data_IF_479958884831
#
_entry.id   IF_479958884831
#
_cell.length_a   1.000
_cell.length_b   1.000
_cell.length_c   1.000
_cell.angle_alpha   90.00
_cell.angle_beta   90.00
_cell.angle_gamma   90.00
#
_symmetry.space_group_name_H-M   'P 1'
#
loop_
_entity.id
_entity.type
_entity.pdbx_description
1 polymer ?
#
# COMPACT_ATOMS: atom_id res chain seq x y z
N UNK A 1 1.94 -23.64 -3.72
CA UNK A 1 2.26 -22.97 -2.57
C UNK A 1 1.24 -22.20 -1.71
N UNK A 2 1.13 -22.49 -0.61
CA UNK A 2 -0.05 -21.83 -0.11
C UNK A 2 0.14 -20.49 0.32
N UNK A 3 -0.97 -19.20 -0.28
CA UNK A 3 -0.62 -17.71 0.08
C UNK A 3 -1.70 -17.07 0.50
N UNK A 4 -1.79 -16.68 1.43
CA UNK A 4 -2.83 -15.89 2.35
C UNK A 4 -2.77 -14.22 1.21
N UNK A 5 -3.99 -13.90 1.27
CA UNK A 5 -4.25 -12.79 0.29
C UNK A 5 -5.17 -11.77 1.51
N UNK A 6 -4.66 -10.42 1.50
CA UNK A 6 -5.84 -9.11 2.09
C UNK A 6 -5.77 -8.20 1.40
N UNK A 7 -6.72 -6.97 1.37
CA UNK A 7 -7.11 -6.32 0.74
C UNK A 7 -6.78 -5.05 1.56
N UNK A 8 -6.48 -3.78 0.90
CA UNK A 8 -6.32 -2.60 1.63
C UNK A 8 -7.30 -1.43 1.32
N UNK A 9 -8.00 -1.28 2.29
CA UNK A 9 -9.09 -0.30 2.24
C UNK A 9 -9.40 1.03 1.62
N UNK A 10 -8.34 1.57 1.41
CA UNK A 10 -7.58 2.52 0.08
C UNK A 10 -8.45 1.74 -1.61
N UNK A 11 -8.54 0.38 -1.62
CA UNK A 11 -9.03 -0.35 -2.51
C UNK A 11 -10.97 0.32 -2.78
N UNK A 12 -11.42 0.67 -2.15
CA UNK A 12 -12.80 1.27 -1.85
C UNK A 12 -13.11 2.41 -1.14
N UNK A 13 -12.40 3.30 -1.79
CA UNK A 13 -11.69 5.08 -0.99
C UNK A 13 -13.72 5.26 -1.24
N UNK A 14 -14.12 5.63 -2.63
CA UNK A 14 -15.77 6.01 -2.58
C UNK A 14 -16.78 4.88 -2.14
N UNK A 15 -16.43 3.76 -1.86
CA UNK A 15 -17.07 3.11 -1.01
C UNK A 15 -17.63 3.95 0.46
N UNK A 16 -16.42 4.01 1.44
CA UNK A 16 -16.16 5.18 2.71
C UNK A 16 -16.64 6.23 2.51
N UNK A 17 -16.48 6.78 1.12
CA UNK A 17 -16.78 8.17 1.56
C UNK A 17 -18.24 8.54 0.97
N UNK A 18 -19.04 7.55 0.78
CA UNK A 18 -20.23 7.91 -0.33
C UNK A 18 -21.35 6.78 -0.30
N UNK A 19 -21.04 5.57 0.01
CA UNK A 19 -21.95 4.32 0.27
C UNK A 19 -22.59 4.60 1.86
N UNK A 20 -23.80 4.92 1.95
CA UNK A 20 -24.32 4.88 3.12
C UNK A 20 -24.14 3.19 4.11
N UNK A 21 -23.90 3.50 5.16
CA UNK A 21 -23.50 2.15 6.18
C UNK A 21 -22.04 1.82 5.47
N UNK A 22 -21.55 2.02 4.99
CA UNK A 22 -20.06 1.05 4.33
C UNK A 22 -19.14 1.73 5.50
N UNK A 23 -18.76 0.65 6.32
CA UNK A 23 -17.87 1.06 7.74
C UNK A 23 -16.54 0.00 7.42
N UNK A 24 -15.90 0.08 8.33
CA UNK A 24 -14.87 -1.27 8.46
C UNK A 24 -15.18 -2.57 9.15
N UNK A 25 -16.50 -2.93 9.31
CA UNK A 25 -17.14 -4.14 9.49
C UNK A 25 -18.17 -4.46 7.95
N UNK A 26 -18.35 -3.68 7.69
CA UNK A 26 -18.84 -3.96 6.39
C UNK A 26 -17.84 -4.05 5.39
N UNK A 27 -16.77 -3.62 5.56
CA UNK A 27 -15.39 -3.79 4.25
C UNK A 27 -14.58 -5.13 4.51
N UNK A 28 -14.42 -5.57 5.94
CA UNK A 28 -14.20 -6.81 6.18
C UNK A 28 -15.32 -8.07 6.03
N UNK A 29 -16.72 -7.91 6.10
CA UNK A 29 -17.36 -8.63 4.98
C UNK A 29 -17.11 -8.62 3.57
N UNK A 30 -17.45 -7.50 3.03
CA UNK A 30 -17.15 -7.82 1.47
C UNK A 30 -15.51 -8.26 1.16
N UNK A 31 -14.66 -8.55 1.81
CA UNK A 31 -12.98 -8.84 2.28
C UNK A 31 -13.39 -10.30 2.28
N UNK A 32 -13.85 -10.66 2.93
CA UNK A 32 -13.93 -12.02 3.70
C UNK A 32 -14.99 -12.80 2.49
N UNK A 33 -16.38 -12.19 1.74
CA UNK A 33 -17.20 -12.40 0.35
C UNK A 33 -16.02 -12.82 -1.24
N UNK A 34 -15.24 -11.89 -0.80
CA UNK A 34 -14.19 -12.09 -2.24
C UNK A 34 -12.94 -13.06 -1.65
N UNK A 35 -13.07 -13.98 -0.77
CA UNK A 35 -12.13 -14.79 -0.31
C UNK A 35 -11.16 -14.13 0.01
N UNK A 36 -10.72 -13.27 0.92
CA UNK A 36 -9.44 -12.69 1.56
C UNK A 36 -9.32 -12.68 3.24
N UNK A 37 -8.31 -13.35 3.17
CA UNK A 37 -8.38 -13.89 4.62
C UNK A 37 -7.81 -12.87 5.75
N UNK A 38 -7.76 -11.50 5.36
CA UNK A 38 -7.20 -9.91 6.25
C UNK A 38 -7.55 -9.19 5.29
N UNK A 39 -7.49 -7.97 5.93
CA UNK A 39 -7.43 -6.66 5.73
C UNK A 39 -5.97 -5.90 6.29
N UNK A 40 -6.40 -4.68 5.50
CA UNK A 40 -5.41 -3.57 5.50
C UNK A 40 -6.28 -2.21 5.73
N UNK A 41 -6.17 -1.39 7.01
CA UNK A 41 -7.31 -0.74 7.35
C UNK A 41 -6.74 0.47 7.43
N UNK A 42 -6.79 1.81 6.83
CA UNK A 42 -6.20 3.26 7.01
C UNK A 42 -6.64 3.45 7.52
N UNK A 43 -6.05 4.16 8.68
CA UNK A 43 -5.95 5.27 9.90
C UNK A 43 -5.28 6.90 9.67
N UNK A 44 -5.20 6.90 8.24
CA UNK A 44 -4.48 8.47 8.08
C UNK A 44 -5.30 9.64 8.13
N UNK A 45 -6.12 9.64 9.17
CA UNK A 45 -6.37 10.92 9.70
C UNK A 45 -6.77 10.88 10.86
N UNK A 46 -6.82 12.65 11.56
CA UNK A 46 -7.69 12.57 12.95
C UNK A 46 -8.81 12.10 13.45
N UNK A 47 -9.34 11.08 12.89
CA UNK A 47 -11.10 10.76 12.78
C UNK A 47 -10.82 9.21 12.75
N UNK A 48 -9.20 8.45 12.44
CA UNK A 48 -9.05 6.79 11.58
C UNK A 48 -9.75 6.59 10.32
N UNK A 49 -9.77 7.43 9.28
CA UNK A 49 -10.47 7.57 7.99
C UNK A 49 -11.28 6.36 7.67
N UNK A 50 -10.60 5.05 7.74
CA UNK A 50 -11.62 3.97 7.46
C UNK A 50 -11.96 3.46 8.71
N UNK A 51 -11.69 3.58 9.92
CA UNK A 51 -12.57 2.60 11.05
C UNK A 51 -13.36 3.69 11.17
N UNK A 52 -13.88 5.10 11.32
CA UNK A 52 -14.96 6.35 11.03
C UNK A 52 -15.02 6.62 12.66
N UNK A 53 -14.03 6.12 13.39
CA UNK A 53 -13.82 7.48 14.54
C UNK A 53 -13.07 6.55 15.84
N UNK A 54 -12.92 7.26 17.07
CA UNK A 54 -11.19 7.01 17.38
C UNK A 54 -12.04 6.12 19.22
N UNK A 55 -13.10 5.98 18.62
CA UNK A 55 -13.78 5.20 20.23
C UNK A 55 -13.35 4.01 20.19
N UNK A 56 -13.54 3.06 21.86
CA UNK A 56 -13.10 1.99 22.27
C UNK A 56 -13.98 0.89 21.57
N UNK A 57 -15.45 1.08 21.73
CA UNK A 57 -16.04 -0.15 21.72
C UNK A 57 -16.20 -0.10 20.16
N UNK A 58 -16.01 0.80 18.66
CA UNK A 58 -15.95 0.68 17.72
C UNK A 58 -14.58 -0.41 17.39
N UNK A 59 -13.61 -0.13 18.40
CA UNK A 59 -12.53 -0.58 17.99
C UNK A 59 -12.35 -2.15 17.95
N UNK A 60 -13.27 -2.19 19.37
CA UNK A 60 -13.79 -3.57 20.10
C UNK A 60 -14.81 -4.65 19.37
N UNK A 61 -15.35 -4.05 18.74
CA UNK A 61 -16.50 -4.41 17.66
C UNK A 61 -15.35 -4.60 16.61
N UNK A 62 -14.80 -4.00 15.84
CA UNK A 62 -14.06 -4.80 14.61
C UNK A 62 -13.11 -5.74 14.87
N UNK A 63 -11.99 -5.31 15.67
CA UNK A 63 -11.32 -6.40 16.62
C UNK A 63 -12.33 -8.57 17.17
N UNK A 64 -13.54 -7.84 17.79
CA UNK A 64 -14.16 -9.24 17.87
C UNK A 64 -14.54 -9.83 16.74
N UNK A 65 -15.07 -9.05 15.50
CA UNK A 65 -15.67 -8.99 14.12
C UNK A 65 -14.60 -9.93 13.64
N UNK A 66 -13.12 -9.74 13.22
CA UNK A 66 -12.28 -10.63 12.62
C UNK A 66 -11.52 -11.46 13.31
N UNK A 67 -11.63 -11.35 14.56
CA UNK A 67 -11.25 -12.52 15.24
C UNK A 67 -12.57 -13.75 15.25
N UNK A 68 -13.51 -13.71 15.55
CA UNK A 68 -14.74 -14.34 14.90
C UNK A 68 -14.62 -15.36 13.68
N UNK A 69 -14.19 -14.33 12.64
CA UNK A 69 -13.87 -15.04 11.26
C UNK A 69 -12.60 -15.40 10.81
N UNK A 70 -11.82 -15.31 11.57
CA UNK A 70 -10.29 -15.78 11.43
C UNK A 70 -9.38 -14.73 10.74
N UNK A 71 -9.96 -13.35 10.39
CA UNK A 71 -9.29 -12.73 9.67
C UNK A 71 -8.30 -12.04 10.27
N UNK A 72 -7.05 -11.39 9.49
CA UNK A 72 -6.07 -10.77 9.82
C UNK A 72 -6.24 -9.39 9.69
N UNK A 73 -5.01 -8.84 10.30
CA UNK A 73 -5.04 -7.07 10.40
C UNK A 73 -3.85 -6.58 10.12
N UNK A 74 -3.80 -5.84 9.18
CA UNK A 74 -2.48 -4.83 9.26
C UNK A 74 -2.92 -3.43 9.67
N UNK A 75 -2.58 -2.42 9.81
CA UNK A 75 -3.44 -0.67 10.00
C UNK A 75 -2.17 -0.33 9.21
N UNK A 76 -2.62 0.99 8.77
CA UNK A 76 -1.81 2.21 8.47
C UNK A 76 -2.08 2.98 9.05
N UNK A 77 -0.75 3.94 9.47
CA UNK A 77 -0.60 5.15 9.41
C UNK A 77 0.22 6.21 8.60
N UNK A 78 0.40 6.89 9.07
CA UNK A 78 1.39 8.16 7.91
C UNK A 78 2.54 9.04 9.07
N UNK A 79 3.75 9.20 8.90
CA UNK A 79 4.65 9.92 9.58
C UNK A 79 5.06 9.17 10.56
N UNK A 80 6.47 9.52 11.15
CA UNK A 80 7.22 8.42 11.96
C UNK A 80 7.61 9.07 13.32
N UNK A 81 7.13 10.41 13.63
CA UNK A 81 7.21 10.90 14.92
C UNK A 81 6.99 9.98 16.07
N UNK A 82 7.80 9.95 17.02
CA UNK A 82 7.89 8.78 18.09
C UNK A 82 6.61 9.16 19.02
N UNK A 83 5.99 10.29 19.35
CA UNK A 83 4.44 10.47 19.75
C UNK A 83 3.36 9.32 19.17
N UNK A 84 3.42 10.29 17.83
CA UNK A 84 2.49 9.53 17.01
C UNK A 84 2.53 8.41 16.86
N UNK A 85 3.75 7.44 16.78
CA UNK A 85 4.10 6.43 16.60
C UNK A 85 4.02 5.82 17.89
N UNK A 86 4.18 5.66 18.67
CA UNK A 86 3.43 5.18 20.26
C UNK A 86 2.30 4.86 20.55
N UNK A 87 1.13 6.06 19.87
CA UNK A 87 -0.16 6.50 19.91
C UNK A 87 -0.89 5.37 19.02
N UNK A 88 -0.21 5.00 17.94
CA UNK A 88 -0.70 4.32 16.72
C UNK A 88 -0.48 2.76 17.16
N UNK A 89 0.89 2.59 17.82
CA UNK A 89 1.20 1.15 17.96
C UNK A 89 -0.06 0.96 19.22
N UNK A 90 -0.42 1.01 20.28
CA UNK A 90 -1.55 1.05 21.06
C UNK A 90 -2.72 0.86 19.80
N UNK A 91 -3.23 1.41 19.28
CA UNK A 91 -4.29 1.59 18.20
C UNK A 91 -4.18 0.54 18.04
N UNK A 92 -2.94 -0.13 16.98
CA UNK A 92 -3.37 -1.65 16.82
C UNK A 92 -3.02 -2.99 17.62
N UNK A 93 -2.01 -2.89 18.13
CA UNK A 93 -2.61 -4.07 19.27
C UNK A 93 -4.11 -3.97 19.89
N UNK A 94 -4.70 -2.86 20.12
CA UNK A 94 -6.13 -2.82 20.51
C UNK A 94 -6.72 -3.57 19.54
N UNK A 95 -6.62 -3.16 18.58
CA UNK A 95 -7.43 -3.52 17.25
C UNK A 95 -7.21 -5.32 17.20
N UNK A 96 -5.60 -5.67 17.63
CA UNK A 96 -5.56 -7.15 17.10
C UNK A 96 -4.49 -7.25 15.93
N UNK A 97 -4.22 -6.31 15.60
CA UNK A 97 -3.47 -5.66 14.61
C UNK A 97 -1.90 -6.93 14.71
N UNK A 98 -1.52 -7.42 13.55
CA UNK A 98 0.09 -7.96 14.02
C UNK A 98 0.98 -6.88 13.09
N UNK A 99 0.91 -6.05 12.23
CA UNK A 99 1.47 -5.08 11.83
C UNK A 99 1.02 -3.87 11.81
N UNK A 100 1.80 -2.41 11.76
CA UNK A 100 1.93 -1.29 11.81
C UNK A 100 2.80 -0.89 10.34
N UNK A 101 1.85 -0.52 9.42
CA UNK A 101 2.27 0.60 8.41
C UNK A 101 2.48 1.80 8.54
N UNK A 102 3.50 2.10 7.96
CA UNK A 102 3.92 4.08 8.34
C UNK A 102 4.74 4.14 7.06
N UNK A 103 5.07 5.23 7.00
CA UNK A 103 6.30 6.43 6.03
C UNK A 103 6.47 7.46 6.05
N UNK A 104 7.52 8.27 6.13
CA UNK A 104 7.95 9.39 6.68
C UNK A 104 7.29 10.68 6.31
N UNK A 105 6.92 11.47 6.87
CA UNK A 105 6.77 13.08 6.63
C UNK A 105 7.57 13.86 6.84
N UNK A 106 8.57 13.45 7.02
CA UNK A 106 10.28 14.37 7.12
C UNK A 106 10.23 15.34 5.87
N UNK A 107 10.75 16.63 5.47
CA UNK A 107 10.73 16.83 4.35
C UNK A 107 12.47 17.59 4.49
N UNK A 108 12.52 17.94 2.98
CA UNK A 108 13.86 18.08 3.19
C UNK A 108 15.06 17.77 2.24
N UNK A 109 16.28 17.52 2.71
CA UNK A 109 17.85 16.69 1.99
C UNK A 109 17.39 15.14 2.70
N UNK A 110 17.50 14.40 1.74
CA UNK A 110 17.32 12.92 1.62
C UNK A 110 18.15 12.20 2.97
N UNK A 111 19.67 12.92 2.92
CA UNK A 111 20.68 11.96 4.07
C UNK A 111 19.61 13.05 5.50
N UNK A 112 19.17 14.25 5.69
CA UNK A 112 18.58 14.28 6.76
C UNK A 112 17.32 13.83 7.06
N UNK A 113 16.55 13.67 6.15
CA UNK A 113 15.27 12.42 6.26
C UNK A 113 15.39 11.43 6.91
N UNK A 114 16.45 10.66 6.09
CA UNK A 114 16.78 9.66 6.63
C UNK A 114 17.26 9.37 7.91
N UNK A 115 18.55 9.82 8.21
CA UNK A 115 18.53 10.27 9.47
C UNK A 115 17.14 10.57 10.60
N UNK A 116 16.58 11.50 10.33
CA UNK A 116 15.30 11.78 11.15
C UNK A 116 14.74 10.62 11.30
N UNK A 117 13.96 9.98 10.11
CA UNK A 117 13.32 8.53 10.25
C UNK A 117 13.83 7.41 11.10
N UNK A 118 15.47 7.42 10.75
CA UNK A 118 16.34 6.58 11.84
C UNK A 118 15.67 6.62 13.29
N UNK A 119 16.29 7.51 13.52
CA UNK A 119 16.05 7.96 15.05
C UNK A 119 14.68 7.94 15.30
N UNK A 120 13.79 8.26 14.62
CA UNK A 120 12.25 8.26 15.22
C UNK A 120 11.92 6.39 15.63
N UNK A 121 12.19 5.65 14.49
CA UNK A 121 11.59 4.42 14.21
C UNK A 121 12.51 3.92 15.32
N UNK A 122 13.91 4.40 15.97
CA UNK A 122 14.79 3.19 16.94
C UNK A 122 13.81 3.95 18.34
N UNK A 123 13.88 5.16 18.56
CA UNK A 123 12.87 5.46 19.66
C UNK A 123 11.27 4.61 19.95
N UNK A 124 10.82 3.67 19.32
CA UNK A 124 10.04 3.41 19.84
C UNK A 124 9.56 1.49 19.13
N UNK A 125 10.47 1.33 18.34
CA UNK A 125 10.63 -0.30 17.88
C UNK A 125 10.58 -0.91 19.32
N UNK A 126 11.40 -0.63 20.09
CA UNK A 126 10.94 -1.87 21.19
C UNK A 126 9.77 -1.53 22.20
N UNK A 127 8.77 -0.20 22.24
CA UNK A 127 7.55 -0.33 22.53
C UNK A 127 6.81 -0.89 21.48
N UNK A 128 6.93 -1.34 19.90
CA UNK A 128 6.54 -2.49 19.19
C UNK A 128 6.68 -3.59 19.16
N UNK A 129 7.59 -3.77 19.75
CA UNK A 129 8.17 -5.46 20.10
C UNK A 129 7.38 -5.69 21.46
N UNK A 130 7.30 -4.96 22.75
CA UNK A 130 6.50 -5.38 24.12
C UNK A 130 4.75 -5.46 23.71
N UNK A 131 4.67 -4.58 22.32
CA UNK A 131 3.18 -5.06 21.89
C UNK A 131 2.49 -5.97 20.92
N UNK A 132 3.64 -6.36 20.40
CA UNK A 132 3.72 -7.87 19.34
C UNK A 132 3.45 -7.62 18.22
N UNK A 133 3.91 -6.13 18.09
CA UNK A 133 3.78 -5.64 16.80
C UNK A 133 4.80 -5.06 15.91
N UNK A 134 4.91 -5.66 14.41
CA UNK A 134 6.01 -5.14 13.50
C UNK A 134 5.93 -3.88 12.84
N UNK A 135 6.40 -3.11 12.61
CA UNK A 135 6.62 -1.67 12.17
C UNK A 135 6.99 -2.18 10.67
N UNK A 136 6.35 -1.82 9.90
CA UNK A 136 6.73 -1.74 8.13
C UNK A 136 7.04 -0.33 7.80
N UNK A 137 7.85 -0.16 7.45
CA UNK A 137 8.52 1.06 6.76
C UNK A 137 7.98 0.89 5.56
N UNK A 138 7.03 1.68 4.44
CA UNK A 138 6.75 1.41 3.16
C UNK A 138 7.75 2.23 2.27
N UNK A 139 7.81 2.06 0.89
CA UNK A 139 8.48 2.94 -0.15
C UNK A 139 7.18 3.34 -0.48
N UNK A 140 7.15 4.48 0.12
CA UNK A 140 6.14 5.49 -0.03
C UNK A 140 6.64 6.26 -1.92
N UNK A 141 6.73 7.59 -1.55
CA UNK A 141 7.65 8.79 -2.31
C UNK A 141 8.39 9.30 -1.87
N UNK A 142 9.31 8.84 -0.81
CA UNK A 142 10.30 9.49 0.21
C UNK A 142 11.47 9.03 -0.15
N UNK A 143 11.57 7.92 -0.21
CA UNK A 143 13.20 6.87 -0.20
C UNK A 143 12.88 5.51 -1.59
N UNK A 144 14.08 5.89 -1.87
CA UNK A 144 14.30 4.39 -3.22
C UNK A 144 14.78 3.45 -2.35
N UNK A 145 14.60 1.90 -3.01
CA UNK A 145 14.60 0.75 -2.50
C UNK A 145 16.38 0.92 -1.39
N UNK A 146 17.11 1.08 -1.75
CA UNK A 146 18.46 0.97 -1.05
C UNK A 146 18.60 2.20 0.29
N UNK A 147 18.09 3.41 -0.05
CA UNK A 147 17.55 4.40 1.38
C UNK A 147 16.96 3.79 2.01
N UNK A 148 15.97 3.02 1.43
CA UNK A 148 15.41 2.38 2.81
C UNK A 148 15.76 1.22 3.68
N UNK A 149 16.19 0.35 2.61
CA UNK A 149 17.04 -1.03 3.14
C UNK A 149 18.10 0.06 4.14
N UNK A 150 18.99 1.08 4.28
CA UNK A 150 19.67 1.27 4.85
C UNK A 150 19.02 1.74 6.26
N UNK A 151 18.23 2.85 6.04
CA UNK A 151 17.57 3.02 7.62
C UNK A 151 17.26 1.93 8.16
N UNK A 152 16.30 0.15 7.80
CA UNK A 152 15.94 -0.58 8.69
C UNK A 152 16.92 -1.14 9.02
N UNK A 153 18.20 -1.22 8.29
CA UNK A 153 19.71 -1.60 8.88
C UNK A 153 19.97 -1.21 9.77
N UNK A 154 20.09 0.25 9.80
CA UNK A 154 20.87 1.45 10.74
C UNK A 154 19.92 1.05 12.32
N UNK A 155 18.69 0.43 12.29
CA UNK A 155 17.82 0.69 13.51
C UNK A 155 18.14 -0.76 13.78
N UNK A 156 18.34 -1.90 13.19
CA UNK A 156 18.86 -3.43 13.45
C UNK A 156 18.12 -3.73 14.38
N UNK A 157 16.42 -3.67 14.06
CA UNK A 157 15.84 -4.83 15.23
C UNK A 157 14.63 -5.54 14.43
N UNK A 158 13.98 -6.69 15.08
CA UNK A 158 13.30 -7.68 14.50
C UNK A 158 12.03 -7.06 13.94
N UNK A 159 11.87 -6.50 14.90
CA UNK A 159 10.49 -5.68 14.54
C UNK A 159 10.04 -4.52 13.73
N UNK A 160 11.10 -3.85 13.25
CA UNK A 160 11.37 -3.22 11.95
C UNK A 160 11.23 -3.84 10.67
N UNK A 161 10.85 -4.02 10.03
CA UNK A 161 10.74 -4.12 8.83
C UNK A 161 10.27 -3.51 7.28
N UNK A 162 9.87 -3.86 5.90
CA UNK A 162 9.96 -2.99 5.06
C UNK A 162 8.32 -3.44 4.18
N UNK A 163 7.43 -3.28 4.47
CA UNK A 163 6.07 -2.73 3.05
C UNK A 163 6.77 -2.82 1.94
N UNK A 164 6.82 -3.50 0.87
CA UNK A 164 7.36 -3.23 -0.75
C UNK A 164 5.94 -2.83 -1.17
N UNK A 165 5.59 -1.62 -1.94
CA UNK A 165 4.49 -1.33 -2.55
C UNK A 165 4.83 -1.34 -3.72
N UNK A 166 4.38 -1.85 -4.73
CA UNK A 166 4.88 -2.38 -6.31
C UNK A 166 5.09 -0.65 -7.09
N UNK A 167 4.24 0.28 -6.70
CA UNK A 167 4.67 1.42 -7.72
C UNK A 167 4.85 2.81 -7.42
N UNK A 168 5.52 2.30 -5.92
CA UNK A 168 6.14 3.54 -5.40
C UNK A 168 7.40 3.98 -5.63
N UNK A 169 8.15 2.87 -6.06
CA UNK A 169 9.43 3.49 -6.79
C UNK A 169 9.64 4.46 -7.91
N UNK A 170 8.57 4.07 -8.61
CA UNK A 170 8.49 5.13 -9.83
C UNK A 170 8.09 6.51 -9.36
N UNK A 171 7.58 7.06 -8.44
CA UNK A 171 7.17 8.16 -7.79
C UNK A 171 8.22 8.79 -7.01
N UNK A 172 9.50 7.93 -7.50
CA UNK A 172 11.12 8.40 -7.14
C UNK A 172 12.17 8.24 -8.41
N UNK A 173 11.45 7.92 -9.15
CA UNK A 173 12.22 7.88 -10.79
C UNK A 173 13.16 6.84 -10.68
N UNK A 174 12.73 5.31 -9.61
CA UNK A 174 13.40 4.21 -9.34
C UNK A 174 12.82 3.17 -10.10
N UNK A 175 13.46 2.05 -10.66
CA UNK A 175 12.76 0.42 -11.18
C UNK A 175 12.51 0.03 -10.43
N UNK A 176 10.87 -0.39 -10.51
CA UNK A 176 10.36 -1.73 -9.47
C UNK A 176 11.43 -2.63 -9.05
N UNK A 177 12.27 -3.10 -9.78
CA UNK A 177 12.60 -4.05 -10.01
C UNK A 177 13.97 -4.26 -8.84
N UNK A 178 14.93 -2.72 -9.70
CA UNK A 178 15.89 -2.69 -8.53
C UNK A 178 15.48 -2.36 -7.00
N UNK A 179 14.31 -1.55 -6.84
CA UNK A 179 13.94 -1.29 -5.52
C UNK A 179 13.34 -2.25 -4.75
N UNK A 180 12.91 -3.46 -5.31
CA UNK A 180 12.50 -4.26 -4.84
C UNK A 180 14.26 -5.43 -4.13
N UNK A 181 15.17 -5.55 -5.25
CA UNK A 181 16.05 -6.20 -5.20
C UNK A 181 17.01 -5.73 -3.77
N UNK A 182 17.02 -4.03 -3.84
CA UNK A 182 17.58 -3.59 -2.63
C UNK A 182 16.73 -3.57 -1.15
N UNK A 183 15.42 -4.30 -1.12
CA UNK A 183 14.98 -4.53 -0.21
C UNK A 183 14.85 -5.23 0.56
N UNK A 184 14.40 -6.30 -1.06
CA UNK A 184 14.17 -7.98 -0.72
C UNK A 184 14.22 -8.77 0.69
N UNK A 185 15.53 -8.40 1.56
CA UNK A 185 16.03 -9.46 2.66
C UNK A 185 15.48 -9.02 3.57
N UNK A 186 14.47 -7.67 3.71
CA UNK A 186 13.56 -6.95 5.17
C UNK A 186 11.91 -6.82 4.51
N UNK A 187 11.85 -7.43 3.74
CA UNK A 187 10.23 -6.87 3.18
C UNK A 187 9.36 -8.07 3.75
N UNK A 188 8.36 -7.81 4.68
CA UNK A 188 7.83 -8.48 5.52
C UNK A 188 6.36 -8.26 4.65
N UNK A 189 5.79 -7.56 4.09
CA UNK A 189 4.29 -7.19 3.35
C UNK A 189 4.70 -6.57 2.58
N UNK A 190 3.50 -6.22 1.19
CA UNK A 190 3.36 -5.89 0.59
C UNK A 190 1.83 -5.37 0.01
N UNK A 191 2.08 -4.23 -1.04
CA UNK A 191 1.35 -3.43 -1.52
C UNK A 191 0.81 -3.53 -2.73
N UNK A 192 0.08 -4.82 -3.89
CA UNK A 192 0.20 -5.35 -4.88
C UNK A 192 -1.24 -4.51 -5.40
N UNK A 193 -0.80 -3.26 -6.14
CA UNK A 193 -1.30 -1.78 -7.23
C UNK A 193 -0.27 -2.41 -8.34
N UNK A 194 -1.58 -1.54 -9.69
CA UNK A 194 -0.84 -0.96 -10.66
C UNK A 194 -1.15 0.08 -10.96
N UNK A 195 -0.49 0.60 -12.21
CA UNK A 195 -0.68 2.13 -12.22
C UNK A 195 0.27 2.18 -13.83
N UNK A 196 -0.21 3.57 -14.40
CA UNK A 196 0.21 3.99 -15.85
C UNK A 196 0.71 5.41 -14.94
N UNK A 197 1.89 6.11 -16.24
CA UNK A 197 2.57 6.78 -16.44
C UNK A 197 2.50 7.62 -17.05
N UNK A 198 1.77 8.94 -17.04
CA UNK A 198 1.06 9.71 -18.46
C UNK A 198 1.77 10.94 -18.13
N UNK A 199 1.77 11.59 -19.19
CA UNK A 199 1.98 13.22 -19.71
C UNK A 199 1.25 13.90 -19.63
N UNK A 200 0.46 14.47 -18.82
CA UNK A 200 -0.33 15.42 -18.74
C UNK A 200 -0.32 16.36 -19.73
N UNK A 201 -1.70 17.29 -20.36
CA UNK A 201 -1.06 18.54 -21.40
C UNK A 201 -0.70 19.54 -20.35
N UNK A 202 -0.92 19.82 -18.87
CA UNK A 202 -0.45 20.87 -18.29
C UNK A 202 0.74 20.86 -18.48
N UNK A 203 1.68 21.37 -19.36
CA UNK A 203 2.90 21.80 -18.74
C UNK A 203 3.90 20.44 -19.25
N UNK A 204 3.41 19.21 -19.64
CA UNK A 204 4.08 18.22 -19.65
C UNK A 204 4.82 17.52 -18.62
N UNK A 205 4.26 17.60 -17.06
CA UNK A 205 3.94 17.10 -16.22
C UNK A 205 3.88 15.47 -16.52
N UNK A 206 4.95 14.52 -15.79
CA UNK A 206 4.52 13.28 -15.81
C UNK A 206 3.66 12.60 -14.22
N UNK A 207 2.48 12.18 -14.38
CA UNK A 207 1.71 11.90 -13.47
C UNK A 207 1.31 10.23 -13.99
N UNK A 208 1.42 10.10 -12.32
CA UNK A 208 1.15 8.47 -12.06
C UNK A 208 -0.48 8.50 -12.41
N UNK A 209 -0.96 7.63 -12.96
CA UNK A 209 -2.50 7.27 -12.34
C UNK A 209 -2.80 5.97 -12.14
N UNK A 210 -3.25 5.68 -11.52
CA UNK A 210 -4.33 4.08 -10.47
C UNK A 210 -4.75 3.39 -11.74
N UNK A 211 -4.58 2.08 -11.97
CA UNK A 211 -5.37 1.70 -12.70
C UNK A 211 -6.04 0.19 -12.27
N UNK A 212 -7.30 -0.33 -12.54
CA UNK A 212 -7.09 -2.09 -12.04
C UNK A 212 -5.85 -2.61 -12.58
N UNK A 213 -5.34 -3.68 -11.00
CA UNK A 213 -4.10 -5.05 -11.33
C UNK A 213 -4.52 -5.17 -12.66
N UNK A 214 -3.38 -5.16 -13.75
CA UNK A 214 -3.30 -6.20 -14.90
C UNK A 214 -3.53 -5.04 -16.28
N UNK A 215 -4.25 -3.65 -15.95
CA UNK A 215 -4.30 -2.88 -16.73
C UNK A 215 -2.92 -1.84 -17.12
N UNK A 216 -2.11 -2.14 -16.24
CA UNK A 216 -1.01 -0.86 -15.87
C UNK A 216 0.38 -1.78 -16.52
N UNK A 217 1.35 -1.02 -16.30
CA UNK A 217 2.74 -1.08 -16.89
C UNK A 217 3.80 -1.94 -15.97
N UNK A 218 3.43 -1.91 -14.46
CA UNK A 218 4.28 -2.79 -13.47
C UNK A 218 4.42 -4.04 -14.30
N UNK A 219 5.89 -4.46 -13.47
CA UNK A 219 6.40 -5.42 -13.82
C UNK A 219 5.80 -6.95 -12.83
N UNK A 220 4.56 -6.77 -12.51
CA UNK A 220 3.80 -7.34 -11.78
C UNK A 220 4.15 -9.01 -11.30
N UNK A 221 4.51 -9.72 -12.40
CA UNK A 221 4.64 -10.85 -12.55
C UNK A 221 6.21 -11.34 -11.80
N UNK A 222 7.07 -10.48 -12.61
CA UNK A 222 8.53 -10.91 -12.15
C UNK A 222 8.77 -10.18 -10.35
N UNK A 223 7.67 -9.12 -10.08
CA UNK A 223 7.91 -8.55 -8.62
C UNK A 223 7.10 -9.82 -8.12
N UNK A 224 6.07 -10.66 -8.29
CA UNK A 224 5.24 -11.61 -7.48
C UNK A 224 6.52 -12.91 -7.49
N UNK A 225 6.77 -12.79 -8.40
CA UNK A 225 7.86 -14.24 -8.69
C UNK A 225 8.79 -13.73 -7.70
N UNK A 226 9.66 -13.20 -7.83
CA UNK A 226 10.53 -12.60 -6.16
C UNK A 226 10.51 -13.07 -5.55
N UNK A 227 9.15 -12.53 -4.73
CA UNK A 227 8.62 -12.43 -3.54
C UNK A 227 8.46 -13.56 -2.94
N UNK A 228 7.60 -14.02 -3.76
CA UNK A 228 6.99 -16.03 -3.56
C UNK A 228 8.52 -17.09 -3.52
N UNK A 229 9.49 -16.19 -4.43
CA UNK A 229 10.60 -17.37 -4.24
C UNK A 229 11.67 -17.04 -3.06
N UNK A 230 11.20 -15.28 -2.19
CA UNK A 230 12.21 -15.17 -0.87
C UNK A 230 11.00 -15.53 0.18
N UNK A 231 9.81 -16.50 -0.07
CA UNK A 231 8.84 -16.60 0.99
C UNK A 231 7.78 -16.00 1.11
N UNK A 232 7.68 -15.09 1.10
CA UNK A 232 6.45 -14.22 1.13
C UNK A 232 5.47 -14.95 0.85
N UNK A 233 4.58 -14.77 1.21
CA UNK A 233 2.90 -15.71 1.67
C UNK A 233 2.15 -15.45 2.03
N UNK A 234 1.95 -13.80 2.07
CA UNK A 234 1.12 -12.36 2.38
C UNK A 234 0.98 -11.75 1.52
N UNK A 235 0.03 -11.34 0.76
CA UNK A 235 -0.02 -10.25 -0.68
C UNK A 235 -1.21 -9.45 -0.28
N UNK A 236 -1.32 -8.56 0.06
CA UNK A 236 -2.20 -7.08 0.25
C UNK A 236 -2.66 -7.15 -1.17
N UNK A 237 -3.53 -6.83 -1.57
CA UNK A 237 -4.32 -6.27 -2.54
C UNK A 237 -4.58 -4.84 -2.51
N UNK A 238 -4.11 -4.10 -3.16
CA UNK A 238 -4.49 -2.47 -3.59
C UNK A 238 -4.89 -2.01 -4.92
N UNK A 239 -6.36 -1.63 -5.37
CA UNK A 239 -7.09 -1.32 -6.13
C UNK A 239 -7.18 0.65 -5.59
N UNK A 240 -6.27 0.95 -6.79
CA UNK A 240 -5.79 2.48 -7.39
C UNK A 240 -6.17 3.28 -8.12
N UNK A 241 -7.57 2.65 -8.63
CA UNK A 241 -8.02 3.01 -9.42
C UNK A 241 -9.02 4.56 -9.33
N UNK A 242 -8.59 5.58 -10.21
CA UNK A 242 -8.89 6.87 -9.94
C UNK A 242 -8.30 7.56 -9.20
N UNK A 243 -6.69 7.35 -8.71
CA UNK A 243 -5.72 7.78 -7.93
C UNK A 243 -4.96 8.40 -8.87
N UNK A 244 -4.58 9.49 -8.46
CA UNK A 244 -4.07 10.68 -9.68
C UNK A 244 -2.53 10.87 -8.99
N UNK A 245 -1.31 11.43 -9.11
CA UNK A 245 -0.19 12.12 -8.31
C UNK A 245 0.96 12.60 -9.76
N UNK A 246 0.84 13.72 -9.61
CA UNK A 246 2.33 14.15 -10.44
C UNK A 246 3.77 13.51 -9.51
N UNK A 247 4.36 13.17 -10.57
CA UNK A 247 5.70 12.82 -9.94
C UNK A 247 7.03 14.17 -9.87
N UNK A 248 7.07 13.87 -8.57
CA UNK A 248 8.17 14.86 -7.93
C UNK A 248 9.46 14.67 -9.05
N UNK A 249 9.60 16.28 -9.43
CA UNK A 249 10.89 16.70 -10.31
C UNK A 249 12.23 16.90 -9.62
N UNK A 250 12.88 16.31 -10.06
CA UNK A 250 14.00 16.30 -9.14
C UNK A 250 14.95 15.50 -7.99
N UNK A 251 14.13 14.46 -7.28
CA UNK A 251 14.95 13.72 -6.56
C UNK A 251 15.83 12.80 -7.48
N UNK A 252 17.03 12.45 -7.33
CA UNK A 252 17.73 11.82 -7.98
C UNK A 252 18.20 10.84 -6.82
N UNK A 253 17.97 9.47 -6.96
CA UNK A 253 18.11 8.48 -5.61
C UNK A 253 20.03 8.39 -5.51
N UNK A 254 20.14 8.34 -4.25
CA UNK A 254 21.68 8.89 -3.78
C UNK A 254 22.33 7.22 -4.30
N UNK A 255 21.94 6.22 -4.58
CA UNK A 255 22.40 5.17 -4.83
C UNK A 255 21.21 4.26 -5.64
N UNK A 256 20.97 4.16 -6.93
CA UNK A 256 20.08 3.44 -7.14
C UNK A 256 19.91 3.28 -9.02
N UNK A 257 19.54 2.39 -9.54
CA UNK A 257 19.23 2.64 -10.65
C UNK A 257 18.41 3.57 -11.20
N UNK A 258 18.67 4.91 -11.65
CA UNK A 258 17.40 5.54 -12.14
C UNK A 258 16.97 4.86 -13.34
N UNK A 259 15.56 5.55 -12.93
CA UNK A 259 14.92 5.05 -14.62
C UNK A 259 14.92 6.36 -15.45
N UNK A 260 15.55 6.15 -16.31
CA UNK A 260 15.98 6.72 -17.84
C UNK A 260 15.17 7.60 -18.22
N UNK A 261 15.37 8.96 -18.43
CA UNK A 261 14.30 10.26 -18.41
C UNK A 261 13.14 9.51 -19.84
N UNK A 262 13.41 9.11 -20.26
CA UNK A 262 12.55 7.79 -21.36
C UNK A 262 12.08 6.91 -21.78
N UNK A 263 12.08 6.07 -20.20
CA UNK A 263 11.73 4.98 -19.94
C UNK A 263 10.11 4.58 -19.38
N UNK A 264 9.86 5.97 -19.38
CA UNK A 264 8.36 6.49 -18.71
C UNK A 264 7.36 7.50 -19.86
N UNK A 265 8.30 7.85 -20.50
CA UNK A 265 7.54 8.12 -21.87
C UNK A 265 6.24 7.56 -23.02
N UNK A 266 5.55 7.11 -22.31
CA UNK A 266 4.28 6.37 -22.42
C UNK A 266 3.33 7.63 -23.15
N UNK A 267 3.73 7.80 -24.11
CA UNK A 267 3.87 9.05 -24.78
C UNK A 267 2.06 8.84 -25.57
N UNK A 268 1.70 7.45 -25.99
CA UNK A 268 0.57 6.80 -26.18
C UNK A 268 0.06 5.61 -25.73
N UNK A 269 -0.15 5.61 -24.16
CA UNK A 269 -1.11 4.40 -23.48
C UNK A 269 -1.73 4.00 -24.39
N UNK A 270 -2.32 2.37 -24.10
CA UNK A 270 -3.87 2.21 -24.91
C UNK A 270 -4.75 2.78 -23.91
N UNK A 271 -4.67 3.72 -23.07
CA UNK A 271 -5.49 4.22 -22.54
C UNK A 271 -5.33 6.14 -22.61
N UNK A 272 -6.71 6.87 -22.99
CA UNK A 272 -7.12 8.14 -23.31
C UNK A 272 -6.64 8.34 -21.54
N UNK A 273 -6.23 9.77 -21.68
CA UNK A 273 -5.83 10.49 -20.28
C UNK A 273 -6.76 10.75 -19.35
N UNK A 274 -7.64 11.20 -20.16
CA UNK A 274 -9.02 11.48 -19.88
C UNK A 274 -10.04 10.53 -19.26
N UNK A 275 -9.91 9.27 -19.56
CA UNK A 275 -10.50 7.98 -18.56
C UNK A 275 -9.30 7.32 -17.55
N UNK A 276 -8.46 7.71 -17.41
CA UNK A 276 -7.53 7.35 -16.70
C UNK A 276 -7.20 8.53 -15.13
N UNK A 277 -6.96 9.44 -16.04
CA UNK A 277 -7.05 11.19 -14.97
C UNK A 277 -8.50 11.42 -14.48
N UNK A 278 -9.75 10.89 -13.94
CA UNK A 278 -10.63 11.17 -13.53
C UNK A 278 -11.04 12.66 -12.49
N UNK A 279 -11.67 13.91 -13.41
CA UNK A 279 -12.06 14.50 -12.85
C UNK A 279 -13.10 14.44 -11.63
N UNK A 280 -13.01 14.02 -10.77
CA UNK A 280 -13.88 12.94 -9.43
C UNK A 280 -15.07 13.68 -9.24
N UNK A 281 -14.58 15.39 -9.44
CA UNK A 281 -16.17 16.21 -9.06
C UNK A 281 -16.80 16.29 -9.70
N UNK A 282 -16.82 16.07 -11.31
CA UNK A 282 -17.53 15.90 -12.37
C UNK A 282 -18.67 14.51 -12.30
N UNK A 283 -18.45 13.85 -11.70
CA UNK A 283 -19.45 12.55 -11.63
C UNK A 283 -20.16 12.69 -10.30
N UNK A 284 -21.19 12.04 -10.31
CA UNK A 284 -22.20 11.65 -8.87
C UNK A 284 -21.73 10.99 -8.27
N UNK A 285 -21.50 10.42 -6.63
CA UNK A 285 -21.12 9.83 -6.21
C UNK A 285 -21.43 8.00 -6.14
N UNK A 286 -22.51 7.79 -6.88
CA UNK A 286 -23.07 6.44 -6.67
C UNK A 286 -22.31 6.03 -8.67
N UNK A 287 -22.21 6.85 -9.31
CA UNK A 287 -21.72 6.11 -10.35
C UNK A 287 -20.15 6.16 -10.10
N UNK A 288 -19.24 6.82 -8.93
CA UNK A 288 -18.00 6.72 -8.79
C UNK A 288 -18.11 5.11 -7.84
N UNK A 289 -18.91 4.74 -7.15
CA UNK A 289 -19.18 3.63 -6.00
C UNK A 289 -18.90 2.20 -7.00
N UNK A 290 -19.53 2.51 -8.40
CA UNK A 290 -20.25 1.81 -9.53
C UNK A 290 -18.65 1.05 -10.38
N UNK A 291 -18.37 2.21 -10.34
CA UNK A 291 -17.09 2.29 -11.29
C UNK A 291 -15.61 1.32 -10.28
N UNK A 292 -15.92 1.99 -9.43
CA UNK A 292 -14.95 1.65 -7.91
C UNK A 292 -15.03 0.50 -7.87
N UNK A 293 -16.58 -0.31 -7.89
CA UNK A 293 -16.70 -1.57 -7.88
C UNK A 293 -16.66 -2.68 -9.14
N UNK A 294 -16.26 -2.45 -10.23
CA UNK A 294 -15.84 -2.96 -11.52
C UNK A 294 -14.66 -2.67 -11.71
N UNK A 295 -14.09 -1.84 -11.02
CA UNK A 295 -12.43 -1.88 -11.05
C UNK A 295 -11.56 -2.97 -10.40
N UNK A 296 -12.31 -2.99 -9.06
CA UNK A 296 -12.01 -3.93 -7.95
C UNK A 296 -12.06 -4.98 -8.31
N UNK A 297 -13.37 -5.34 -9.41
CA UNK A 297 -13.34 -6.93 -9.25
C UNK A 297 -12.85 -7.44 -10.19
N UNK A 298 -12.21 -6.38 -11.61
CA UNK A 298 -11.66 -6.40 -12.71
C UNK A 298 -10.07 -7.03 -12.11
N UNK A 299 -9.44 -5.92 -11.51
CA UNK A 299 -7.89 -6.05 -10.49
C UNK A 299 -7.62 -7.36 -9.84
N UNK A 300 -9.00 -7.73 -9.18
CA UNK A 300 -8.83 -9.31 -8.57
C UNK A 300 -8.88 -10.13 -8.77
N UNK A 301 -9.33 -10.54 -10.23
CA UNK A 301 -9.59 -11.61 -11.35
C UNK A 301 -7.72 -12.09 -11.54
N UNK A 302 -7.65 -10.51 -12.26
CA UNK A 302 -6.46 -10.23 -12.41
C UNK A 302 -5.15 -10.79 -11.46
N UNK A 303 -5.29 -10.11 -10.28
CA UNK A 303 -4.36 -10.57 -8.90
C UNK A 303 -4.38 -12.07 -8.91
N UNK A 304 -5.75 -12.47 -8.60
CA UNK A 304 -5.65 -13.99 -8.67
C UNK A 304 -4.79 -14.71 -9.45
N UNK A 305 -5.65 -14.38 -10.91
CA UNK A 305 -4.59 -15.06 -12.23
C UNK A 305 -3.43 -14.97 -12.08
N UNK A 306 -2.69 -13.89 -11.49
CA UNK A 306 -1.31 -13.94 -11.28
C UNK A 306 -0.74 -14.92 -10.79
N UNK A 307 -1.20 -14.88 -9.62
CA UNK A 307 -0.67 -15.70 -8.35
C UNK A 307 -0.87 -17.38 -8.63
N UNK A 308 -1.93 -17.68 -9.40
CA UNK A 308 -2.31 -19.23 -9.74
C UNK A 308 -1.52 -19.49 -10.85
N UNK A 309 -0.87 -18.42 -12.07
CA UNK A 309 0.00 -18.76 -12.88
C UNK A 309 1.74 -18.90 -12.42
N UNK A 310 1.71 -18.56 -11.33
CA UNK A 310 3.29 -18.78 -10.58
C UNK A 310 2.80 -19.55 -9.64
N UNK A 311 1.87 -20.45 -9.57
CA UNK A 311 1.70 -22.01 -8.47
C UNK A 311 1.60 -21.31 -7.20
N UNK A 312 0.91 -20.35 -7.04
CA UNK A 312 0.15 -19.86 -5.75
C UNK A 312 -0.88 -20.86 -5.57
N UNK A 313 -1.56 -21.42 -4.63
CA UNK A 313 -2.55 -21.92 -4.46
C UNK A 313 -3.27 -20.98 -2.81
N UNK A 314 -4.36 -21.02 -2.52
CA UNK A 314 -5.21 -20.73 -1.31
C UNK A 314 -6.64 -20.81 -1.54
N UNK A 315 -7.46 -20.84 -0.15
CA UNK A 315 -9.05 -20.95 -0.36
C UNK A 315 -9.63 -19.76 -0.87
N UNK A 316 -8.70 -19.19 -2.14
CA UNK A 316 -9.64 -18.16 -2.88
C UNK A 316 -10.98 -18.43 -3.73
N UNK A 317 -11.90 -17.97 -3.21
CA UNK A 317 -13.32 -18.15 -4.23
C UNK A 317 -13.44 -17.28 -5.91
N UNK A 318 -13.16 -17.74 -6.41
CA UNK A 318 -13.52 -17.38 -7.69
C UNK A 318 -15.03 -16.98 -7.91
N UNK A 319 -15.55 -15.47 -8.52
CA UNK A 319 -16.96 -15.25 -8.41
C UNK A 319 -16.99 -15.12 -10.07
#
# INVERSE_FOLDING_TARGET
MIVDISIHSFSLWHHFAHKPGFDAIAFADLARSMGYQGISLSLNDSNYRHLGGRDSARMERLSAHLVTHGMSLEVDTSGTAPAHMSEMLKVAHRLGATSLRTYTHHKGDVLRMMKRTTSDLAAVVNEASDLGIIIVLENHEDFTGPELAKIVEEVNHPNLKILFDYGNSQMVLEDPLAALEAVLPHVYSIHLKDHVMIRTEDAGQLTVAGVPVGDGFLPLCELTHRLLAKGLRRFTFENVWAYSAPIQKGRSPLNGVCLGVGAFEYLSPPFDPAQVVLQQSEFRPEKLVNWESAALRRGHEAFLSALKNLGATGDWNLY
#
